data_IF_613143008618
#
_entry.id   IF_613143008618
#
_cell.length_a   1.000
_cell.length_b   1.000
_cell.length_c   1.000
_cell.angle_alpha   90.00
_cell.angle_beta   90.00
_cell.angle_gamma   90.00
#
_symmetry.space_group_name_H-M   'P 1'
#
loop_
_entity.id
_entity.type
_entity.pdbx_description
1 polymer ?
#
# COMPACT_ATOMS: atom_id res chain seq x y z
N UNK A 1 -36.26 0.29 2.38
CA UNK A 1 -35.99 1.16 1.86
C UNK A 1 -35.18 0.38 0.73
N UNK A 2 -36.10 -0.21 -0.32
CA UNK A 2 -35.13 -1.68 -1.00
C UNK A 2 -35.18 -1.47 -2.18
N UNK A 3 -34.72 -0.39 -2.77
CA UNK A 3 -34.36 0.18 -4.25
C UNK A 3 -33.67 -0.98 -5.26
N UNK A 4 -34.57 -1.80 -5.62
CA UNK A 4 -33.69 -2.95 -6.72
C UNK A 4 -33.41 -2.67 -7.97
N UNK A 5 -32.15 -2.87 -7.88
CA UNK A 5 -31.25 -2.40 -9.06
C UNK A 5 -31.68 -3.22 -10.26
N UNK A 6 -32.66 -2.90 -10.96
CA UNK A 6 -32.74 -4.16 -12.18
C UNK A 6 -32.12 -3.69 -13.40
N UNK A 7 -31.37 -3.97 -13.70
CA UNK A 7 -30.63 -3.56 -14.65
C UNK A 7 -30.98 -4.91 -16.17
N UNK A 8 -31.57 -4.36 -17.24
CA UNK A 8 -31.52 -5.15 -18.25
C UNK A 8 -29.99 -6.04 -19.15
N UNK A 9 -29.48 -6.49 -19.17
CA UNK A 9 -28.44 -6.55 -20.13
C UNK A 9 -29.18 -8.08 -21.49
N UNK A 10 -28.99 -7.48 -22.22
CA UNK A 10 -29.09 -8.72 -23.49
C UNK A 10 -28.10 -9.68 -23.06
N UNK A 11 -28.29 -11.02 -23.48
CA UNK A 11 -27.03 -12.11 -22.90
C UNK A 11 -27.20 -12.86 -24.42
N UNK A 12 -26.45 -13.18 -25.32
CA UNK A 12 -26.68 -13.59 -26.43
C UNK A 12 -26.62 -15.15 -25.72
N UNK A 13 -27.84 -16.00 -26.45
CA UNK A 13 -28.13 -17.44 -25.43
C UNK A 13 -27.00 -18.50 -25.98
N UNK A 14 -26.38 -18.60 -27.15
CA UNK A 14 -25.91 -19.56 -27.53
C UNK A 14 -24.36 -19.24 -26.30
N UNK A 15 -23.91 -18.27 -26.30
CA UNK A 15 -22.99 -18.15 -25.46
C UNK A 15 -22.72 -19.09 -24.02
N UNK A 16 -24.30 -18.79 -23.03
CA UNK A 16 -24.24 -19.55 -21.89
C UNK A 16 -25.00 -20.43 -22.45
N UNK A 17 -25.17 -21.05 -23.41
CA UNK A 17 -25.28 -22.86 -23.72
C UNK A 17 -24.00 -23.26 -23.93
N UNK A 18 -22.60 -22.65 -23.44
CA UNK A 18 -21.57 -23.30 -24.13
C UNK A 18 -20.64 -23.33 -22.19
N UNK A 19 -21.36 -22.52 -21.27
CA UNK A 19 -20.75 -22.46 -20.57
C UNK A 19 -21.29 -23.31 -19.23
N UNK A 20 -21.03 -24.20 -18.57
CA UNK A 20 -21.36 -25.66 -17.96
C UNK A 20 -21.11 -24.87 -16.33
N UNK A 21 -22.17 -25.53 -15.38
CA UNK A 21 -22.28 -25.22 -13.57
C UNK A 21 -20.83 -24.86 -13.17
N UNK A 22 -19.87 -25.82 -13.68
CA UNK A 22 -18.48 -25.33 -12.77
C UNK A 22 -17.95 -23.99 -13.47
N UNK A 23 -17.66 -23.80 -14.87
CA UNK A 23 -16.87 -22.50 -15.04
C UNK A 23 -17.88 -21.21 -14.82
N UNK A 24 -19.25 -21.28 -14.49
CA UNK A 24 -20.05 -20.57 -13.57
C UNK A 24 -19.39 -20.38 -12.56
N UNK A 25 -19.33 -21.19 -11.54
CA UNK A 25 -19.03 -20.67 -10.42
C UNK A 25 -17.70 -20.81 -10.08
N UNK A 26 -16.46 -20.68 -11.06
CA UNK A 26 -15.08 -20.89 -11.21
C UNK A 26 -14.80 -19.05 -10.64
N UNK A 27 -13.63 -19.09 -9.84
CA UNK A 27 -12.63 -18.36 -9.36
C UNK A 27 -11.65 -18.13 -9.26
N UNK A 28 -10.90 -17.26 -9.98
CA UNK A 28 -9.82 -17.05 -9.94
C UNK A 28 -8.94 -17.21 -8.62
N UNK A 29 -7.88 -18.02 -8.22
CA UNK A 29 -7.23 -17.46 -6.96
C UNK A 29 -6.58 -16.04 -6.97
N UNK A 30 -6.60 -15.65 -5.18
CA UNK A 30 -6.11 -14.54 -5.34
C UNK A 30 -4.54 -14.55 -5.41
N UNK A 31 -4.30 -13.73 -6.32
CA UNK A 31 -2.70 -14.00 -6.61
C UNK A 31 -2.02 -13.16 -5.84
N UNK A 32 -0.52 -13.49 -5.01
CA UNK A 32 0.32 -13.01 -4.68
C UNK A 32 0.87 -12.13 -4.94
N UNK A 33 1.86 -11.34 -4.50
CA UNK A 33 2.48 -10.39 -4.86
C UNK A 33 4.26 -10.59 -4.09
N UNK A 34 5.13 -10.54 -5.26
CA UNK A 34 6.29 -11.04 -4.69
C UNK A 34 6.75 -9.43 -3.88
N UNK A 35 7.08 -9.79 -2.41
CA UNK A 35 7.68 -8.78 -1.60
C UNK A 35 9.20 -8.72 -1.49
N UNK A 36 9.81 -6.97 -1.75
CA UNK A 36 11.42 -7.27 -2.01
C UNK A 36 11.94 -8.00 -0.58
N UNK A 37 12.95 -8.76 -0.62
CA UNK A 37 13.91 -8.75 0.74
C UNK A 37 13.75 -7.86 1.56
N UNK A 38 13.47 -7.66 2.91
CA UNK A 38 13.84 -6.80 3.16
C UNK A 38 12.79 -5.72 3.96
N UNK A 39 11.50 -6.13 3.29
CA UNK A 39 10.50 -5.14 3.79
C UNK A 39 9.31 -5.87 4.32
N UNK A 40 9.53 -5.38 5.56
CA UNK A 40 8.83 -5.85 7.25
C UNK A 40 7.23 -4.98 6.67
N UNK A 41 6.53 -6.03 6.04
CA UNK A 41 4.87 -6.22 6.12
C UNK A 41 4.48 -6.21 7.63
N UNK A 42 4.62 -5.45 8.64
CA UNK A 42 3.72 -6.15 10.27
C UNK A 42 2.15 -5.41 9.69
N UNK A 43 1.13 -5.68 10.12
CA UNK A 43 -0.04 -5.30 9.94
C UNK A 43 -0.66 -4.90 11.26
N UNK A 44 0.42 -4.08 12.14
CA UNK A 44 0.40 -3.84 13.29
C UNK A 44 -0.36 -2.49 13.55
N UNK A 45 -0.84 -1.80 12.38
CA UNK A 45 -1.24 -0.30 12.65
C UNK A 45 -3.18 -0.38 12.71
N UNK A 46 -3.53 -0.69 13.68
CA UNK A 46 -5.12 -0.46 13.68
C UNK A 46 -5.54 0.67 13.32
N UNK A 47 -4.99 1.11 12.03
CA UNK A 47 -5.81 2.57 11.99
C UNK A 47 -5.61 3.06 10.07
N UNK A 48 -4.54 1.62 9.33
CA UNK A 48 -4.37 1.83 8.32
C UNK A 48 -2.95 2.86 7.83
N UNK A 49 -2.31 3.19 9.37
CA UNK A 49 -0.59 3.90 8.96
C UNK A 49 -0.44 2.22 9.31
N UNK A 50 1.00 2.11 7.84
CA UNK A 50 2.08 1.46 7.95
C UNK A 50 2.98 1.92 9.08
N UNK A 51 2.89 1.45 9.85
CA UNK A 51 4.33 1.24 10.71
C UNK A 51 5.24 0.45 9.94
N UNK A 52 6.43 1.35 9.72
CA UNK A 52 7.60 0.96 8.89
C UNK A 52 8.24 0.52 10.28
N UNK A 53 8.54 -0.86 10.38
CA UNK A 53 9.60 -1.73 11.43
C UNK A 53 10.93 -1.30 11.11
N UNK A 54 11.57 -0.20 12.13
CA UNK A 54 12.27 -0.20 11.63
C UNK A 54 13.45 -1.19 12.46
N UNK A 55 14.24 -1.78 11.89
CA UNK A 55 15.90 -1.69 11.32
C UNK A 55 16.42 -1.04 10.29
N UNK A 56 16.19 0.37 10.23
CA UNK A 56 17.14 1.33 8.88
C UNK A 56 17.82 1.09 8.86
N UNK A 57 18.81 -0.43 8.27
CA UNK A 57 19.67 -0.88 7.74
C UNK A 57 20.68 0.11 6.44
N UNK A 58 19.83 1.34 6.19
CA UNK A 58 20.36 2.64 5.79
C UNK A 58 20.25 3.67 6.59
N UNK A 59 20.25 3.66 8.06
CA UNK A 59 20.25 5.09 8.72
C UNK A 59 21.58 5.77 8.81
N UNK A 60 22.61 4.96 8.46
CA UNK A 60 24.08 5.49 8.10
C UNK A 60 24.03 6.11 6.54
N UNK A 61 23.20 6.09 5.65
CA UNK A 61 22.86 6.44 4.70
C UNK A 61 22.06 7.71 4.68
N UNK A 62 21.32 8.02 5.38
CA UNK A 62 20.25 9.18 5.55
C UNK A 62 21.23 10.41 5.46
N UNK A 63 20.52 11.30 5.09
CA UNK A 63 21.28 12.65 4.97
C UNK A 63 20.56 13.64 5.89
N UNK A 64 21.33 13.28 7.14
CA UNK A 64 21.32 13.87 8.52
C UNK A 64 21.31 15.63 8.67
N UNK A 65 22.13 16.06 7.83
CA UNK A 65 23.18 16.95 7.99
C UNK A 65 21.66 18.55 7.61
N UNK A 66 21.16 19.27 8.36
CA UNK A 66 20.79 20.53 7.68
C UNK A 66 21.26 21.62 7.20
N UNK A 67 22.44 21.86 7.79
CA UNK A 67 23.58 22.69 7.88
C UNK A 67 23.34 24.12 8.59
N UNK A 68 22.21 23.90 9.87
CA UNK A 68 21.61 24.44 10.44
C UNK A 68 22.89 25.39 11.54
N UNK A 69 23.98 25.16 11.55
CA UNK A 69 24.88 25.73 12.14
C UNK A 69 25.61 26.95 11.06
N UNK A 70 25.31 27.05 10.19
CA UNK A 70 25.74 28.46 9.22
C UNK A 70 24.29 29.11 9.73
N UNK A 71 23.36 28.89 9.80
CA UNK A 71 22.05 29.72 10.16
C UNK A 71 22.53 30.20 11.87
N UNK A 72 23.15 29.46 12.45
CA UNK A 72 23.25 30.18 13.86
C UNK A 72 24.74 31.16 13.63
N UNK A 73 25.55 30.75 13.27
CA UNK A 73 26.35 31.95 13.23
C UNK A 73 26.33 33.08 12.37
N UNK A 74 25.46 33.09 11.29
CA UNK A 74 24.66 34.43 10.61
C UNK A 74 24.18 35.07 11.69
N UNK A 75 23.28 34.52 12.11
CA UNK A 75 21.88 35.25 13.06
C UNK A 75 22.61 35.61 14.62
N UNK A 76 24.04 35.10 14.74
CA UNK A 76 24.81 35.70 16.08
C UNK A 76 24.28 35.25 17.34
N UNK A 77 23.42 34.07 17.33
CA UNK A 77 23.33 33.13 18.31
C UNK A 77 24.75 31.66 18.71
N UNK A 78 25.11 31.93 19.57
CA UNK A 78 26.26 31.50 19.81
C UNK A 78 25.65 30.10 20.42
N UNK A 79 25.97 28.97 20.43
CA UNK A 79 25.60 27.63 21.24
C UNK A 79 25.45 27.88 22.36
N UNK A 80 25.54 27.25 22.88
CA UNK A 80 25.32 27.06 24.75
C UNK A 80 26.21 25.80 24.86
N UNK A 81 27.18 26.00 25.48
CA UNK A 81 28.53 25.41 26.14
C UNK A 81 28.10 24.35 27.07
#
# INVERSE_FOLDING_TARGET
>A
MDGQFVSSVHRVRDLLDLVDAKWLSDRLSDDDIDIPAGVDVSSTGTDGTYEIPEPDANADKRWADLGLHEFAESSGISPAK
#
